data_IF_176835511671
#
_entry.id   IF_176835511671
#
_cell.length_a   1.000
_cell.length_b   1.000
_cell.length_c   1.000
_cell.angle_alpha   90.00
_cell.angle_beta   90.00
_cell.angle_gamma   90.00
#
_symmetry.space_group_name_H-M   'P 1'
#
loop_
_entity.id
_entity.type
_entity.pdbx_description
1 polymer ?
#
# COMPACT_ATOMS: atom_id res chain seq x y z
N UNK A 1 0.92 -38.59 -17.18
CA UNK A 1 1.50 -37.30 -17.86
C UNK A 1 2.10 -36.28 -16.67
N UNK A 2 3.52 -36.38 -16.77
CA UNK A 2 4.04 -35.85 -15.43
C UNK A 2 3.66 -34.75 -14.54
N UNK A 3 3.63 -33.98 -13.76
CA UNK A 3 2.99 -32.90 -13.28
C UNK A 3 4.44 -32.32 -13.27
N UNK A 4 5.76 -32.71 -13.45
CA UNK A 4 6.57 -31.76 -13.44
C UNK A 4 7.20 -30.83 -14.88
N UNK A 5 6.50 -31.43 -15.93
CA UNK A 5 6.24 -31.04 -17.07
C UNK A 5 4.72 -29.75 -17.39
N UNK A 6 4.90 -29.33 -16.37
CA UNK A 6 3.46 -28.28 -16.57
C UNK A 6 4.14 -26.82 -15.91
N UNK A 7 4.91 -26.96 -14.72
CA UNK A 7 5.47 -25.92 -14.06
C UNK A 7 7.13 -25.45 -14.65
N UNK A 8 7.55 -26.36 -15.71
CA UNK A 8 8.86 -25.74 -16.26
C UNK A 8 8.40 -25.30 -17.55
N UNK A 9 6.87 -25.43 -18.30
CA UNK A 9 6.41 -24.54 -19.18
C UNK A 9 6.24 -22.77 -18.82
N UNK A 10 6.01 -22.62 -17.70
CA UNK A 10 5.42 -21.81 -17.09
C UNK A 10 6.76 -20.35 -16.78
N UNK A 11 7.64 -20.91 -16.87
CA UNK A 11 8.95 -20.05 -16.35
C UNK A 11 9.17 -19.05 -17.65
N UNK A 12 8.95 -17.69 -17.41
CA UNK A 12 9.85 -16.92 -18.82
C UNK A 12 10.95 -17.38 -19.17
N UNK A 13 11.22 -17.30 -20.45
CA UNK A 13 12.18 -17.84 -21.62
C UNK A 13 11.64 -19.32 -22.02
N UNK A 14 11.16 -19.66 -21.70
CA UNK A 14 10.47 -20.90 -22.93
C UNK A 14 9.52 -20.23 -23.85
N UNK A 15 9.86 -21.17 -25.23
CA UNK A 15 9.68 -20.82 -26.46
C UNK A 15 7.82 -19.90 -26.23
N UNK A 16 6.80 -20.67 -25.14
CA UNK A 16 5.73 -20.35 -24.90
C UNK A 16 5.76 -18.82 -24.62
N UNK A 17 6.45 -19.00 -23.59
CA UNK A 17 6.33 -17.55 -23.11
C UNK A 17 7.91 -16.60 -22.84
N UNK A 18 7.67 -15.80 -23.95
CA UNK A 18 8.98 -14.93 -23.83
C UNK A 18 9.13 -14.19 -23.37
N UNK A 19 10.73 -13.91 -22.68
CA UNK A 19 10.74 -12.54 -21.78
C UNK A 19 10.02 -11.35 -22.06
N UNK A 20 9.87 -11.04 -23.13
CA UNK A 20 9.19 -9.91 -23.56
C UNK A 20 7.61 -9.92 -23.28
N UNK A 21 6.88 -10.79 -23.25
CA UNK A 21 5.65 -10.52 -22.62
C UNK A 21 5.64 -10.28 -21.40
N UNK A 22 6.33 -11.29 -20.42
CA UNK A 22 6.82 -11.11 -18.94
C UNK A 22 7.10 -9.39 -18.75
N UNK A 23 8.39 -8.95 -19.27
CA UNK A 23 8.72 -8.01 -19.12
C UNK A 23 7.25 -6.48 -19.26
N UNK A 24 6.60 -7.07 -20.29
CA UNK A 24 5.73 -5.98 -20.68
C UNK A 24 4.24 -6.33 -20.00
N UNK A 25 4.31 -7.41 -19.17
CA UNK A 25 3.36 -7.43 -18.49
C UNK A 25 3.74 -6.75 -17.13
N UNK A 26 4.84 -7.08 -16.43
CA UNK A 26 5.27 -6.21 -15.32
C UNK A 26 5.35 -4.56 -15.60
N UNK A 27 5.61 -4.80 -16.65
CA UNK A 27 5.61 -2.86 -17.25
C UNK A 27 4.26 -2.40 -16.71
N UNK A 28 3.28 -3.20 -17.42
CA UNK A 28 2.09 -2.69 -17.53
C UNK A 28 1.47 -2.49 -16.00
N UNK A 29 1.92 -3.68 -15.36
CA UNK A 29 1.46 -3.42 -13.84
C UNK A 29 2.21 -2.26 -12.95
N UNK A 30 3.22 -1.82 -13.02
CA UNK A 30 4.13 -1.26 -12.50
C UNK A 30 3.53 0.26 -13.00
N UNK A 31 2.73 0.58 -14.25
CA UNK A 31 2.18 1.33 -15.01
C UNK A 31 0.78 1.63 -14.18
N UNK A 32 0.55 0.73 -14.03
CA UNK A 32 -1.33 0.25 -13.91
C UNK A 32 -0.84 1.00 -11.76
N UNK A 33 -0.25 0.62 -11.70
CA UNK A 33 -0.07 1.19 -10.01
C UNK A 33 0.27 2.26 -9.78
N UNK A 34 1.06 2.93 -10.96
CA UNK A 34 1.66 4.38 -11.12
C UNK A 34 0.37 4.85 -11.09
N UNK A 35 -0.61 5.23 -12.18
CA UNK A 35 -1.85 5.96 -12.40
C UNK A 35 -2.46 5.58 -11.20
N UNK A 36 -3.00 4.56 -10.80
CA UNK A 36 -3.79 4.79 -9.52
C UNK A 36 -3.44 5.44 -8.58
N UNK A 37 -1.99 5.19 -8.22
CA UNK A 37 -1.71 6.11 -7.41
C UNK A 37 -1.84 7.58 -7.48
N UNK A 38 -1.38 8.21 -8.66
CA UNK A 38 -1.47 9.50 -9.09
C UNK A 38 -3.09 10.05 -9.64
N UNK A 39 -3.94 8.80 -9.91
CA UNK A 39 -5.38 9.21 -9.30
C UNK A 39 -6.01 9.62 -8.65
N UNK A 40 -5.43 8.93 -7.38
CA UNK A 40 -6.02 8.61 -5.98
C UNK A 40 -5.63 9.76 -4.88
N UNK A 41 -3.91 10.37 -5.81
CA UNK A 41 -4.03 11.56 -4.90
C UNK A 41 -4.69 12.82 -5.07
N UNK A 42 -5.57 13.04 -6.43
CA UNK A 42 -6.91 14.03 -6.85
C UNK A 42 -7.31 14.36 -5.83
N UNK A 43 -8.52 12.96 -5.32
CA UNK A 43 -9.50 13.79 -4.58
C UNK A 43 -8.62 13.47 -3.15
N UNK A 44 -7.66 12.83 -2.65
CA UNK A 44 -7.05 13.19 -1.49
C UNK A 44 -6.59 14.60 -1.12
N UNK A 45 -5.85 15.32 -2.14
CA UNK A 45 -5.29 16.54 -2.34
C UNK A 45 -7.05 17.89 -2.19
N UNK A 46 -8.02 17.25 -2.66
CA UNK A 46 -9.10 18.00 -2.49
C UNK A 46 -9.47 17.86 -1.00
N UNK A 47 -9.56 16.76 0.30
CA UNK A 47 -10.11 16.56 1.25
C UNK A 47 -9.14 17.24 1.79
N UNK A 48 -7.83 17.58 1.84
CA UNK A 48 -6.36 18.57 2.37
C UNK A 48 -7.01 19.74 2.63
N UNK A 49 -7.81 20.42 1.18
CA UNK A 49 -8.17 21.78 1.47
C UNK A 49 -9.34 22.25 2.66
N UNK A 50 -10.47 21.19 2.87
CA UNK A 50 -11.44 20.50 3.47
C UNK A 50 -11.55 20.80 4.76
N UNK A 51 -11.59 21.98 5.41
CA UNK A 51 -11.37 21.28 7.65
C UNK A 51 -12.28 20.51 7.55
N UNK A 52 -11.49 19.86 8.67
CA UNK A 52 -11.83 18.51 9.00
C UNK A 52 -11.46 18.16 10.44
N UNK A 53 -12.45 17.79 11.51
CA UNK A 53 -12.63 17.60 12.85
C UNK A 53 -11.74 16.66 13.02
N UNK A 54 -11.08 16.83 14.36
CA UNK A 54 -10.04 15.95 15.06
C UNK A 54 -11.68 15.08 15.90
N UNK A 55 -11.01 13.61 16.32
CA UNK A 55 -12.23 13.22 17.01
C UNK A 55 -11.50 11.80 17.93
N UNK A 56 -12.13 12.20 18.85
CA UNK A 56 -11.50 10.91 20.35
C UNK A 56 -11.41 9.88 19.87
N UNK A 57 -10.06 9.33 19.97
CA UNK A 57 -9.80 7.86 19.81
C UNK A 57 -9.26 6.67 21.20
N UNK A 58 -9.87 6.14 21.24
CA UNK A 58 -9.58 5.26 23.18
C UNK A 58 -8.28 4.66 22.90
N UNK A 59 -7.87 4.19 21.52
CA UNK A 59 -6.68 3.62 21.81
C UNK A 59 -5.40 4.47 21.77
N UNK A 60 -5.35 5.49 21.21
CA UNK A 60 -4.55 6.75 21.34
C UNK A 60 -4.70 7.47 22.49
N UNK A 61 -5.76 7.55 23.05
CA UNK A 61 -5.52 8.13 24.94
C UNK A 61 -5.02 7.51 25.53
N UNK A 62 -5.01 6.16 24.92
CA UNK A 62 -3.99 4.96 25.92
C UNK A 62 -2.68 4.78 25.87
N UNK A 63 -2.05 4.67 24.23
CA UNK A 63 -1.05 4.97 23.82
C UNK A 63 -0.42 6.18 24.18
N UNK A 64 0.91 5.85 24.39
CA UNK A 64 1.44 7.37 24.61
C UNK A 64 2.29 7.93 23.17
N UNK A 65 2.27 9.39 22.72
CA UNK A 65 2.83 9.62 21.34
C UNK A 65 4.37 9.59 21.62
N UNK A 66 5.43 9.48 20.44
CA UNK A 66 6.73 9.17 20.12
C UNK A 66 7.30 10.26 19.22
N UNK A 67 7.24 11.33 19.38
CA UNK A 67 7.45 12.36 18.00
C UNK A 67 8.34 12.19 17.34
N UNK A 68 9.91 11.57 17.90
CA UNK A 68 11.32 11.07 17.12
C UNK A 68 10.65 9.94 16.32
N UNK A 69 9.26 9.32 16.47
CA UNK A 69 8.78 7.82 15.77
C UNK A 69 8.22 8.53 14.58
N UNK A 70 7.54 9.82 15.23
CA UNK A 70 6.31 10.31 13.71
C UNK A 70 7.28 11.12 12.66
N UNK A 71 8.48 11.44 13.26
CA UNK A 71 9.66 12.07 11.94
C UNK A 71 10.11 10.75 11.49
N UNK A 72 10.44 9.56 11.99
CA UNK A 72 11.07 8.94 11.08
C UNK A 72 10.26 7.72 10.56
N UNK A 73 9.13 7.76 10.78
CA UNK A 73 7.76 7.00 10.18
C UNK A 73 8.21 6.31 8.78
N UNK A 74 8.22 7.62 8.27
CA UNK A 74 7.91 7.32 6.50
C UNK A 74 9.42 6.83 6.32
N UNK A 75 10.44 6.55 6.58
CA UNK A 75 12.05 5.93 6.47
C UNK A 75 11.71 4.40 7.54
N UNK A 76 10.66 4.04 8.24
CA UNK A 76 10.72 3.06 8.76
C UNK A 76 10.02 2.21 7.81
N UNK A 77 8.76 3.16 7.51
CA UNK A 77 7.77 2.26 6.28
C UNK A 77 8.21 1.89 5.14
N UNK A 78 8.79 2.99 4.35
CA UNK A 78 9.61 2.66 3.16
C UNK A 78 10.84 0.92 3.92
N UNK A 79 11.49 1.32 4.79
CA UNK A 79 12.40 -0.34 5.27
C UNK A 79 11.24 -1.51 5.24
N UNK A 80 10.11 -1.18 5.75
CA UNK A 80 9.13 -2.83 5.99
C UNK A 80 8.15 -3.03 4.51
N UNK A 81 8.65 -1.97 3.55
CA UNK A 81 7.58 -2.60 1.95
C UNK A 81 8.56 -2.63 1.11
N UNK A 82 9.57 -1.47 0.84
CA UNK A 82 10.62 -1.63 -0.09
C UNK A 82 11.08 -2.84 -0.35
N UNK A 83 12.10 -3.54 0.41
CA UNK A 83 13.11 -4.43 0.74
C UNK A 83 11.97 -6.01 0.59
N UNK A 84 10.55 -5.81 1.39
CA UNK A 84 10.23 -7.37 1.32
C UNK A 84 9.45 -7.15 -0.55
N UNK A 85 8.98 -5.59 -0.74
CA UNK A 85 8.63 -6.06 -2.20
C UNK A 85 9.44 -6.61 -3.08
N UNK A 86 10.92 -6.27 -3.10
CA UNK A 86 11.68 -6.74 -3.83
C UNK A 86 12.35 -8.27 -3.84
N UNK A 87 11.89 -8.60 -2.44
CA UNK A 87 12.39 -9.85 -2.22
C UNK A 87 10.91 -10.67 -3.10
N UNK A 88 9.85 -10.22 -3.16
CA UNK A 88 8.71 -10.99 -3.64
C UNK A 88 8.75 -10.59 -4.81
N UNK A 89 9.29 -9.31 -5.51
CA UNK A 89 10.00 -10.08 -6.51
C UNK A 89 11.37 -10.36 -7.58
N UNK A 90 12.41 -11.03 -6.88
CA UNK A 90 13.22 -11.92 -6.91
C UNK A 90 12.57 -13.50 -6.47
N UNK A 91 11.62 -13.61 -5.80
CA UNK A 91 11.24 -15.40 -5.23
C UNK A 91 10.39 -15.39 -6.70
N UNK A 92 9.43 -14.86 -6.90
CA UNK A 92 8.27 -14.85 -7.89
C UNK A 92 7.70 -13.36 -8.41
N UNK A 93 8.38 -13.58 -9.24
CA UNK A 93 7.74 -12.54 -10.11
C UNK A 93 6.29 -12.11 -10.35
N UNK A 94 5.38 -12.99 -10.89
CA UNK A 94 4.31 -13.84 -11.29
C UNK A 94 3.54 -13.13 -10.14
N UNK A 95 3.97 -13.46 -8.60
CA UNK A 95 3.16 -12.97 -7.16
C UNK A 95 3.53 -11.69 -6.80
N UNK A 96 4.41 -11.11 -7.59
CA UNK A 96 4.93 -10.03 -7.35
C UNK A 96 4.19 -8.83 -8.24
N UNK A 97 3.83 -9.23 -9.22
CA UNK A 97 2.86 -8.47 -10.81
C UNK A 97 1.15 -8.22 -9.66
N UNK A 98 0.97 -9.57 -9.50
CA UNK A 98 -0.28 -9.45 -8.53
C UNK A 98 -0.46 -8.58 -7.59
N UNK A 99 0.70 -8.61 -6.56
CA UNK A 99 0.76 -8.22 -5.81
C UNK A 99 0.61 -5.74 -6.12
N UNK A 100 1.47 -6.04 -6.51
CA UNK A 100 1.36 -4.53 -7.52
C UNK A 100 -0.17 -4.00 -7.74
N UNK A 101 -0.82 -5.22 -8.69
CA UNK A 101 -1.68 -4.90 -9.29
C UNK A 101 -3.00 -4.40 -8.08
N UNK A 102 -3.11 -5.50 -7.14
CA UNK A 102 -4.24 -5.43 -5.76
C UNK A 102 -3.44 -4.29 -5.20
N UNK A 103 -1.94 -3.32 -4.75
CA UNK A 103 -1.69 -2.81 -4.38
C UNK A 103 -1.90 -1.63 -4.92
N UNK A 104 -2.40 -1.24 -6.09
CA UNK A 104 -3.03 -0.20 -6.82
C UNK A 104 -4.53 -0.09 -6.75
N UNK A 105 -5.09 -0.84 -6.79
CA UNK A 105 -6.66 -1.00 -6.13
C UNK A 105 -6.79 -0.18 -4.39
N UNK A 106 -6.19 -0.97 -3.99
CA UNK A 106 -6.29 -0.69 -2.76
C UNK A 106 -5.73 0.97 -2.11
N UNK A 107 -4.81 0.83 -3.31
CA UNK A 107 -4.07 2.97 -3.22
C UNK A 107 -5.98 3.80 -3.78
N UNK A 108 -6.25 3.28 -5.00
CA UNK A 108 -7.67 3.78 -5.79
C UNK A 108 -9.19 3.73 -4.75
N UNK A 109 -9.24 2.61 -3.91
CA UNK A 109 -9.94 2.54 -2.64
C UNK A 109 -9.57 3.48 -1.99
N UNK A 110 -8.39 3.40 -1.71
CA UNK A 110 -8.11 4.88 -0.42
C UNK A 110 -8.86 6.42 -0.89
N UNK A 111 -8.33 6.64 -2.21
CA UNK A 111 -8.61 7.95 -2.80
C UNK A 111 -9.98 8.11 -2.68
N UNK A 112 -11.21 6.84 -2.86
CA UNK A 112 -12.30 6.96 -2.73
C UNK A 112 -12.95 7.48 -1.52
N UNK A 113 -12.46 6.27 -0.41
CA UNK A 113 -12.90 6.70 1.05
C UNK A 113 -12.55 7.96 1.79
N UNK A 114 -11.10 8.49 1.76
CA UNK A 114 -10.72 9.70 2.50
C UNK A 114 -11.90 10.96 2.13
N UNK A 115 -11.80 11.37 1.35
CA UNK A 115 -12.89 12.32 1.23
C UNK A 115 -14.68 11.80 1.82
N UNK A 116 -15.12 10.77 1.91
CA UNK A 116 -15.99 10.11 2.52
C UNK A 116 -15.90 9.88 4.24
N UNK A 117 -14.50 10.28 4.43
CA UNK A 117 -14.73 10.12 6.39
C UNK A 117 -14.59 11.91 6.34
N UNK A 118 -13.58 12.20 5.87
CA UNK A 118 -12.93 13.93 6.27
C UNK A 118 -12.36 13.60 7.69
N UNK A 119 -11.77 12.84 7.91
CA UNK A 119 -11.03 12.81 9.33
C UNK A 119 -10.00 13.68 9.33
N UNK A 120 -9.53 14.95 10.51
CA UNK A 120 -8.92 15.48 10.63
C UNK A 120 -7.74 14.76 11.37
N UNK A 121 -6.38 15.68 11.57
CA UNK A 121 -5.12 14.91 11.83
C UNK A 121 -5.41 14.35 13.44
N UNK A 122 -4.94 13.44 14.16
CA UNK A 122 -5.29 12.56 15.08
C UNK A 122 -4.16 13.65 16.05
N UNK A 123 -3.37 14.55 16.20
CA UNK A 123 -2.50 15.13 16.48
C UNK A 123 -2.29 16.37 15.60
N UNK A 124 -1.94 17.88 16.39
CA UNK A 124 -1.68 18.46 15.74
C UNK A 124 -2.78 19.39 15.02
N UNK A 125 -2.18 20.54 14.76
CA UNK A 125 -2.94 21.67 13.73
C UNK A 125 -3.79 21.04 12.03
N UNK A 126 -4.81 21.68 11.68
CA UNK A 126 -4.84 21.00 10.57
C UNK A 126 -4.40 22.30 9.72
N UNK A 127 -3.50 21.72 9.58
CA UNK A 127 -2.10 23.39 8.70
C UNK A 127 -3.03 23.35 7.31
N UNK A 128 -3.59 22.37 6.99
CA UNK A 128 -3.77 22.38 4.79
C UNK A 128 -5.15 23.61 5.26
N UNK A 129 -5.79 23.24 6.01
CA UNK A 129 -7.03 23.55 6.22
C UNK A 129 -6.69 25.34 6.03
N UNK A 130 -5.78 25.64 7.17
CA UNK A 130 -5.39 27.19 7.14
C UNK A 130 -4.35 27.50 6.32
N UNK A 131 -3.49 27.17 5.48
CA UNK A 131 -2.61 27.31 4.50
C UNK A 131 -2.89 26.37 3.17
N UNK A 132 -4.00 26.96 2.62
CA UNK A 132 -4.05 26.74 1.46
C UNK A 132 -3.06 26.29 0.30
N UNK A 133 -2.33 25.09 -0.44
CA UNK A 133 -1.26 25.64 -1.25
C UNK A 133 -2.46 25.34 -2.76
N UNK A 134 -1.17 24.94 -3.29
CA UNK A 134 -1.76 24.92 -4.96
C UNK A 134 -2.03 23.36 -5.62
N UNK A 135 -3.13 23.14 -5.86
CA UNK A 135 -3.47 21.66 -5.97
C UNK A 135 -2.56 21.18 -7.26
N UNK A 136 -2.48 21.49 -8.50
CA UNK A 136 -1.60 21.13 -9.35
C UNK A 136 0.10 21.19 -8.98
N UNK A 137 0.72 21.86 -8.18
CA UNK A 137 2.35 21.51 -8.23
C UNK A 137 2.37 20.84 -7.20
N UNK A 138 1.79 20.46 -6.01
CA UNK A 138 1.86 19.50 -5.15
C UNK A 138 1.18 18.10 -5.65
N UNK A 139 0.38 18.13 -6.60
CA UNK A 139 0.14 16.71 -7.06
C UNK A 139 1.52 16.36 -7.96
N UNK A 140 2.05 17.06 -8.50
CA UNK A 140 3.32 17.03 -9.12
C UNK A 140 4.11 16.43 -8.58
N UNK A 141 4.29 17.30 -7.11
CA UNK A 141 5.51 16.73 -6.36
C UNK A 141 5.41 15.15 -6.16
N UNK A 142 3.73 15.00 -5.33
CA UNK A 142 3.51 13.53 -4.47
C UNK A 142 3.70 12.39 -5.78
N UNK A 143 3.22 12.72 -7.17
CA UNK A 143 3.61 11.94 -7.95
C UNK A 143 4.84 11.68 -8.46
N UNK A 144 5.60 12.64 -8.42
CA UNK A 144 7.07 12.17 -8.36
C UNK A 144 7.86 11.49 -7.63
N UNK A 145 8.31 10.38 -8.48
CA UNK A 145 9.14 8.79 -7.80
C UNK A 145 9.95 9.51 -7.15
N UNK A 146 10.97 10.28 -7.14
CA UNK A 146 12.30 10.52 -6.84
C UNK A 146 12.14 11.81 -5.13
N UNK A 147 10.99 12.57 -5.42
CA UNK A 147 10.04 13.25 -3.90
C UNK A 147 9.65 12.27 -3.17
N UNK A 148 8.70 11.37 -3.54
CA UNK A 148 8.41 10.47 -3.04
C UNK A 148 9.46 9.83 -2.37
N UNK A 149 10.36 9.41 -2.58
CA UNK A 149 10.98 8.58 -2.34
C UNK A 149 12.29 8.77 -1.14
N UNK A 150 12.83 10.31 -1.35
CA UNK A 150 13.79 10.82 -0.81
C UNK A 150 13.30 12.32 0.19
N UNK A 151 12.07 13.07 -0.16
CA UNK A 151 11.91 14.00 -0.04
C UNK A 151 10.63 13.85 1.21
N UNK A 152 10.03 14.68 2.24
CA UNK A 152 9.21 14.83 3.32
C UNK A 152 7.85 14.98 2.40
N UNK A 153 7.73 15.34 1.61
CA UNK A 153 6.70 15.74 0.64
C UNK A 153 5.58 15.51 1.06
N UNK A 154 4.90 13.89 1.20
CA UNK A 154 3.97 13.28 1.71
C UNK A 154 3.87 13.43 3.20
N UNK A 155 4.47 14.03 4.59
CA UNK A 155 4.38 14.37 5.59
C UNK A 155 3.88 15.54 6.00
N UNK A 156 4.18 16.47 4.98
CA UNK A 156 4.30 17.81 4.75
C UNK A 156 2.61 18.56 3.84
N UNK A 157 2.42 17.89 3.02
CA UNK A 157 0.98 18.21 2.45
C UNK A 157 -0.09 17.06 2.20
N UNK A 158 0.18 15.79 2.72
CA UNK A 158 -0.94 14.80 3.51
C UNK A 158 -1.13 14.88 5.17
N UNK A 159 -1.94 15.89 5.37
CA UNK A 159 -2.34 15.98 7.05
C UNK A 159 -3.32 15.34 6.96
N UNK A 160 -3.66 14.50 6.54
CA UNK A 160 -5.63 14.37 6.56
C UNK A 160 -5.97 13.31 5.38
N UNK A 161 -4.69 12.51 4.71
CA UNK A 161 -4.98 11.11 4.39
C UNK A 161 -5.28 10.02 5.66
N UNK A 162 -6.65 10.35 6.21
CA UNK A 162 -6.52 9.14 7.33
C UNK A 162 -7.21 8.19 6.93
N UNK A 163 -8.09 7.56 6.74
CA UNK A 163 -9.09 6.27 6.50
C UNK A 163 -9.58 5.90 5.14
N UNK A 164 -8.52 4.97 4.67
CA UNK A 164 -7.85 3.75 5.73
C UNK A 164 -6.10 4.14 5.61
N UNK A 165 -5.38 3.38 6.65
CA UNK A 165 -3.84 3.43 6.42
C UNK A 165 -3.16 2.67 5.84
N UNK A 166 -2.47 3.43 4.53
CA UNK A 166 -2.32 3.18 3.40
C UNK A 166 -0.31 2.07 3.99
N UNK A 167 -0.38 2.77 5.29
CA UNK A 167 1.34 2.06 5.93
C UNK A 167 0.68 0.62 6.31
N UNK A 168 -0.49 0.32 6.90
CA UNK A 168 -1.13 -0.67 7.15
C UNK A 168 -1.34 -1.85 5.72
N UNK A 169 -1.67 -0.84 5.09
CA UNK A 169 -2.66 -1.85 3.88
C UNK A 169 -1.42 -2.23 3.26
N UNK A 170 -0.74 -1.46 2.92
CA UNK A 170 0.33 -2.18 1.99
C UNK A 170 1.41 -3.07 2.66
N UNK A 171 1.59 -3.22 4.05
CA UNK A 171 2.56 -4.25 4.81
C UNK A 171 1.96 -5.08 5.11
N UNK A 172 0.52 -5.40 5.46
CA UNK A 172 -0.45 -6.46 5.29
C UNK A 172 -0.73 -7.16 3.98
N UNK A 173 -1.09 -6.49 2.64
CA UNK A 173 -1.17 -6.93 1.76
C UNK A 173 0.41 -7.81 1.46
N UNK A 174 1.26 -7.51 1.60
CA UNK A 174 2.59 -7.97 1.48
C UNK A 174 2.61 -9.25 2.47
N UNK A 175 2.42 -9.57 3.46
CA UNK A 175 2.44 -10.80 4.38
C UNK A 175 1.30 -11.07 3.84
N UNK A 176 -0.15 -11.49 3.08
CA UNK A 176 -1.08 -12.39 2.98
C UNK A 176 -0.26 -12.52 1.47
N UNK A 177 0.85 -11.95 1.23
CA UNK A 177 1.52 -12.14 -0.13
C UNK A 177 2.37 -13.29 -0.26
N UNK A 178 3.51 -12.96 0.92
CA UNK A 178 4.15 -13.75 1.51
C UNK A 178 3.98 -15.12 2.11
N UNK A 179 2.81 -15.59 2.76
CA UNK A 179 2.10 -16.55 3.36
C UNK A 179 2.21 -17.80 1.80
N UNK A 180 2.52 -17.01 0.35
CA UNK A 180 2.42 -18.27 -0.25
C UNK A 180 3.61 -18.52 -0.69
N UNK A 181 4.61 -17.71 -0.49
CA UNK A 181 6.52 -18.26 -0.50
C UNK A 181 6.71 -19.64 0.31
N UNK A 182 6.59 -19.42 1.72
CA UNK A 182 6.83 -20.33 2.51
C UNK A 182 6.32 -20.00 4.19
N UNK A 183 6.68 -20.89 5.31
CA UNK A 183 6.43 -20.47 6.50
C UNK A 183 7.01 -19.21 7.35
N UNK A 184 8.09 -19.61 6.86
CA UNK A 184 9.56 -18.42 7.35
C UNK A 184 9.43 -17.13 6.60
N UNK A 185 9.09 -17.20 5.23
CA UNK A 185 9.09 -15.78 4.69
C UNK A 185 7.53 -15.16 5.37
N UNK A 186 6.63 -15.83 5.52
CA UNK A 186 5.40 -15.02 5.99
C UNK A 186 5.66 -14.78 7.63
N UNK A 187 6.51 -15.39 8.29
CA UNK A 187 6.94 -15.27 9.88
C UNK A 187 7.50 -13.93 9.90
N UNK A 188 8.66 -13.68 8.96
CA UNK A 188 9.21 -12.44 8.90
C UNK A 188 8.49 -11.48 8.05
N UNK A 189 7.54 -11.21 7.26
CA UNK A 189 6.48 -10.56 6.74
C UNK A 189 5.83 -10.04 8.07
N UNK A 190 5.28 -11.33 9.34
CA UNK A 190 4.27 -10.92 9.66
C UNK A 190 4.89 -9.91 10.58
N UNK A 191 6.33 -9.71 11.06
CA UNK A 191 7.44 -9.52 12.09
C UNK A 191 7.15 -7.52 11.72
N UNK A 192 7.48 -7.58 10.52
CA UNK A 192 7.39 -6.60 9.47
C UNK A 192 6.21 -5.92 9.44
N UNK A 193 5.21 -6.26 9.47
CA UNK A 193 3.61 -5.36 9.65
C UNK A 193 3.30 -5.67 10.91
N UNK A 194 3.63 -5.96 11.96
CA UNK A 194 3.51 -5.91 13.85
C UNK A 194 4.20 -4.53 14.07
N UNK A 195 5.62 -4.37 13.54
CA UNK A 195 6.69 -3.54 13.67
C UNK A 195 5.58 -2.40 12.88
N UNK A 196 5.35 -2.63 11.47
CA UNK A 196 4.62 -1.18 11.23
C UNK A 196 3.77 -0.89 11.70
N UNK A 197 2.63 -1.56 12.15
CA UNK A 197 1.54 -1.79 13.00
C UNK A 197 2.14 -0.45 14.20
N UNK A 198 3.06 -1.15 15.37
CA UNK A 198 3.61 -0.52 16.44
C UNK A 198 3.79 0.76 16.08
N UNK A 199 4.77 1.22 15.23
CA UNK A 199 5.23 2.36 14.49
C UNK A 199 3.98 3.12 14.21
N UNK A 200 3.21 3.03 13.73
CA UNK A 200 1.64 3.68 13.28
C UNK A 200 0.83 4.66 14.75
N UNK A 201 0.62 3.31 15.41
CA UNK A 201 0.24 3.72 16.52
C UNK A 201 0.99 4.20 17.61
N UNK A 202 2.50 4.36 18.04
CA UNK A 202 3.29 4.89 18.61
C UNK A 202 3.76 6.52 17.83
N UNK A 203 3.42 6.86 16.77
CA UNK A 203 3.61 8.06 16.11
C UNK A 203 2.07 8.84 15.63
N UNK A 204 1.20 8.39 16.71
CA UNK A 204 -0.29 8.62 16.04
C UNK A 204 -0.58 9.55 14.68
N UNK A 205 -0.05 8.49 13.99
CA UNK A 205 -0.37 8.79 12.38
C UNK A 205 -1.76 8.78 11.70
N UNK A 206 -2.51 7.86 12.71
CA UNK A 206 -3.76 7.37 12.14
C UNK A 206 -4.70 7.27 13.50
N UNK A 207 -5.84 6.83 13.32
CA UNK A 207 -6.52 6.59 14.00
C UNK A 207 -7.40 5.09 14.28
N UNK A 208 -7.72 4.71 15.00
CA UNK A 208 -7.38 3.15 15.41
C UNK A 208 -8.57 2.59 14.15
N UNK A 209 -9.41 3.33 14.13
CA UNK A 209 -10.54 3.10 13.08
C UNK A 209 -9.94 3.06 11.42
N UNK A 210 -8.96 3.56 11.11
CA UNK A 210 -7.79 3.94 9.89
C UNK A 210 -7.09 2.34 10.13
N UNK A 211 -6.68 1.91 10.85
CA UNK A 211 -5.71 0.64 11.29
C UNK A 211 -6.66 -0.62 11.00
N UNK A 212 -7.88 -0.72 11.71
CA UNK A 212 -9.38 -1.69 11.36
C UNK A 212 -9.80 -2.09 10.09
N UNK A 213 -9.97 -0.40 9.55
CA UNK A 213 -10.32 -0.22 8.07
C UNK A 213 -9.18 -1.10 6.74
N UNK A 214 -8.30 -0.63 7.02
CA UNK A 214 -7.23 -1.16 6.69
C UNK A 214 -7.02 -2.58 6.44
N UNK A 215 -7.29 -3.38 7.32
CA UNK A 215 -7.31 -5.06 7.57
C UNK A 215 -8.58 -5.46 6.82
N UNK A 216 -9.38 -4.93 7.19
CA UNK A 216 -10.80 -5.39 6.50
C UNK A 216 -10.85 -5.07 5.01
N UNK A 217 -10.48 -4.04 4.20
CA UNK A 217 -10.66 -3.65 2.92
C UNK A 217 -9.30 -4.32 1.94
N UNK A 218 -7.86 -4.40 2.81
CA UNK A 218 -7.37 -5.08 2.07
C UNK A 218 -7.17 -6.43 2.25
N UNK A 219 -7.55 -6.86 3.24
CA UNK A 219 -8.23 -8.52 2.90
C UNK A 219 -9.47 -8.71 1.98
N UNK A 220 -10.41 -7.83 1.84
CA UNK A 220 -11.70 -7.70 0.99
C UNK A 220 -10.97 -7.70 -0.27
N UNK A 221 -10.04 -6.43 -0.79
CA UNK A 221 -9.71 -6.53 -1.99
C UNK A 221 -8.67 -7.71 -2.38
N UNK A 222 -7.74 -7.97 -1.66
CA UNK A 222 -7.37 -9.33 -1.70
C UNK A 222 -7.71 -10.87 -2.00
N UNK A 223 -8.45 -11.07 -1.11
CA UNK A 223 -9.39 -12.07 -1.44
C UNK A 223 -10.32 -11.96 -2.76
N UNK A 224 -11.04 -11.37 -3.07
CA UNK A 224 -11.87 -10.57 -4.57
C UNK A 224 -10.99 -10.91 -5.81
N UNK A 225 -10.52 -9.41 -5.75
CA UNK A 225 -9.22 -9.63 -6.71
C UNK A 225 -8.23 -10.38 -6.92
N UNK A 226 -7.86 -11.55 -6.13
CA UNK A 226 -6.98 -12.98 -6.01
C UNK A 226 -8.38 -13.83 -7.03
N UNK A 227 -9.29 -13.78 -6.55
CA UNK A 227 -10.58 -14.60 -7.50
C UNK A 227 -11.05 -14.03 -8.85
N UNK A 228 -10.73 -12.95 -9.19
CA UNK A 228 -10.92 -12.10 -9.78
C UNK A 228 -9.94 -12.28 -11.01
N UNK A 229 -8.58 -12.57 -10.73
CA UNK A 229 -7.28 -12.32 -11.41
C UNK A 229 -7.56 -13.82 -11.83
N UNK A 230 -7.50 -14.80 -11.31
CA UNK A 230 -7.30 -15.95 -11.14
C UNK A 230 -8.69 -16.63 -12.22
N UNK A 231 -9.91 -16.63 -11.82
CA UNK A 231 -10.74 -16.81 -12.94
C UNK A 231 -10.91 -16.42 -14.47
N UNK A 232 -9.94 -15.14 -14.29
CA UNK A 232 -9.84 -14.27 -15.67
C UNK A 232 -8.29 -14.42 -16.55
N UNK A 233 -7.72 -14.77 -15.76
CA UNK A 233 -6.31 -15.11 -15.80
C UNK A 233 -5.91 -16.76 -15.13
N UNK A 234 -6.24 -17.82 -16.10
CA UNK A 234 -5.54 -18.86 -15.95
C UNK A 234 -3.73 -18.71 -15.54
N UNK A 235 -3.46 -18.60 -16.10
CA UNK A 235 -1.87 -18.25 -15.86
C UNK A 235 -1.64 -17.89 -14.50
N UNK A 236 -1.78 -17.25 -13.65
CA UNK A 236 -1.65 -17.18 -12.73
C UNK A 236 -1.57 -17.70 -11.75
N UNK A 237 -1.74 -19.39 -11.86
CA UNK A 237 -1.38 -20.40 -11.39
C UNK A 237 -1.94 -20.18 -9.38
N UNK A 238 -3.50 -20.17 -9.25
CA UNK A 238 -3.79 -19.94 -7.94
C UNK A 238 -4.22 -21.34 -7.19
N UNK A 239 -3.10 -22.08 -6.84
CA UNK A 239 -3.28 -23.10 -6.00
C UNK A 239 -3.23 -22.54 -4.59
N UNK A 240 -4.23 -23.03 -3.71
CA UNK A 240 -4.02 -22.29 -2.31
C UNK A 240 -4.96 -21.05 -1.93
N UNK A 241 -6.05 -21.06 -1.50
CA UNK A 241 -6.68 -20.61 0.12
C UNK A 241 -7.25 -21.52 0.65
#
# INVERSE_FOLDING_TARGET
>A
MNQMNVESRLRPGHEQYPWRFFFGYLAAAILFRYLCHSLMLIPVLFNELRPAPTVPDLVLALVPRLDWLAHINYYLWIACYFPPALYLLYRDRKLFARFIILDGIISLSRGLMIPLTGLGPPHGADLNAMRPFSLWTTWWQLVNPYRALIGDTAGIYLTKDMFFSGHIATTFLLYLFARRLGKMESRVFLVLQIFSLLVVFFSHLHYTIDVIGAYAITFTVFTLGNRLLCRNFPRFNCQGF
#
